data_IF_569662834937
#
_entry.id   IF_569662834937
#
_cell.length_a   1.000
_cell.length_b   1.000
_cell.length_c   1.000
_cell.angle_alpha   90.00
_cell.angle_beta   90.00
_cell.angle_gamma   90.00
#
_symmetry.space_group_name_H-M   'P 1'
#
loop_
_entity.id
_entity.type
_entity.pdbx_description
1 polymer ?
#
# COMPACT_ATOMS: atom_id res chain seq x y z
N UNK A 1 -5.66 8.88 3.03
CA UNK A 1 -3.88 7.96 2.74
C UNK A 1 -3.51 8.05 4.56
N UNK A 2 -2.96 6.87 4.40
CA UNK A 2 -2.23 6.54 5.70
C UNK A 2 -0.92 6.42 5.29
N UNK A 3 -0.27 6.81 6.09
CA UNK A 3 1.21 6.33 6.29
C UNK A 3 1.54 5.69 7.27
N UNK A 4 2.04 4.45 7.11
CA UNK A 4 2.68 3.49 8.42
C UNK A 4 3.96 3.63 8.67
N UNK A 5 4.34 4.17 10.09
CA UNK A 5 5.58 5.03 10.84
C UNK A 5 6.23 3.91 11.35
N UNK A 6 6.01 2.67 11.62
CA UNK A 6 6.59 1.54 12.84
C UNK A 6 7.42 0.24 11.59
N UNK A 7 7.65 0.36 10.84
CA UNK A 7 8.24 -0.92 9.80
C UNK A 7 9.32 -0.24 9.07
N UNK A 8 10.48 -0.63 9.91
CA UNK A 8 11.54 -0.46 9.70
C UNK A 8 12.30 -0.28 8.26
N UNK A 9 13.14 0.57 8.27
CA UNK A 9 13.80 1.06 7.06
C UNK A 9 14.66 -0.15 6.63
N UNK A 10 14.61 -1.05 5.72
CA UNK A 10 15.28 -2.57 4.93
C UNK A 10 14.96 -3.59 5.56
N UNK A 11 13.92 -3.41 6.96
CA UNK A 11 13.57 -5.21 7.19
C UNK A 11 12.10 -5.52 5.83
N UNK A 12 12.85 -7.09 5.41
CA UNK A 12 12.19 -7.17 4.15
C UNK A 12 10.76 -8.09 4.64
N UNK A 13 11.34 -8.28 5.95
CA UNK A 13 10.45 -9.68 6.85
C UNK A 13 9.02 -8.51 6.89
N UNK A 14 9.19 -7.39 7.87
CA UNK A 14 8.49 -6.63 8.24
C UNK A 14 7.88 -6.23 7.36
N UNK A 15 7.90 -5.98 6.44
CA UNK A 15 7.86 -5.16 5.31
C UNK A 15 6.45 -6.08 4.40
N UNK A 16 7.21 -6.94 3.96
CA UNK A 16 6.39 -8.72 3.99
C UNK A 16 5.27 -9.07 4.72
N UNK A 17 5.22 -9.06 5.77
CA UNK A 17 4.13 -9.02 7.15
C UNK A 17 3.07 -8.12 6.38
N UNK A 18 3.48 -6.44 6.53
CA UNK A 18 2.86 -5.57 5.91
C UNK A 18 1.76 -5.65 4.85
N UNK A 19 2.37 -6.18 3.72
CA UNK A 19 1.71 -6.12 2.74
C UNK A 19 0.38 -7.68 2.55
N UNK A 20 1.33 -9.28 3.63
CA UNK A 20 0.03 -9.75 3.50
C UNK A 20 -1.35 -9.39 4.25
N UNK A 21 -0.76 -8.95 5.39
CA UNK A 21 -1.74 -8.08 6.41
C UNK A 21 -2.81 -7.21 6.07
N UNK A 22 -2.38 -6.19 5.05
CA UNK A 22 -2.93 -5.43 4.50
C UNK A 22 -4.01 -5.65 3.53
N UNK A 23 -3.21 -6.85 2.47
CA UNK A 23 -3.75 -7.69 1.42
C UNK A 23 -5.36 -8.09 2.24
N UNK A 24 -4.83 -8.51 2.93
CA UNK A 24 -6.07 -9.47 4.01
C UNK A 24 -7.01 -8.50 4.61
N UNK A 25 -6.53 -7.62 5.14
CA UNK A 25 -7.47 -6.69 5.62
C UNK A 25 -8.58 -6.14 4.34
N UNK A 26 -7.95 -6.06 3.55
CA UNK A 26 -8.62 -5.57 2.45
C UNK A 26 -9.59 -6.60 1.24
N UNK A 27 -9.46 -8.19 1.80
CA UNK A 27 -9.70 -8.92 1.10
C UNK A 27 -9.31 -9.48 -0.33
N UNK A 28 -8.27 -8.86 -0.55
CA UNK A 28 -7.53 -8.63 -1.83
C UNK A 28 -7.82 -7.20 -2.60
N UNK A 29 -8.36 -6.90 -3.62
CA UNK A 29 -8.41 -5.63 -4.05
C UNK A 29 -7.12 -4.95 -4.51
N UNK A 30 -6.16 -5.08 -3.99
CA UNK A 30 -4.73 -4.68 -3.69
C UNK A 30 -4.13 -4.47 -4.66
N UNK A 31 -3.06 -3.12 -5.15
CA UNK A 31 -2.09 -2.94 -6.14
C UNK A 31 -1.15 -2.34 -5.14
N UNK A 32 0.23 -3.28 -5.23
CA UNK A 32 1.20 -2.86 -4.42
C UNK A 32 2.24 -2.65 -5.24
N UNK A 33 2.81 -1.32 -5.17
CA UNK A 33 4.00 -0.47 -5.82
C UNK A 33 5.20 -0.92 -5.14
N UNK A 34 6.31 -1.34 -6.11
CA UNK A 34 7.84 -1.40 -5.94
C UNK A 34 8.44 -0.24 -7.09
N UNK A 35 9.71 0.12 -5.70
CA UNK A 35 10.60 1.00 -6.42
C UNK A 35 11.79 0.38 -6.82
N UNK A 36 11.65 -1.29 -6.71
CA UNK A 36 12.73 -2.17 -7.10
C UNK A 36 12.33 -3.83 -7.33
N UNK A 37 12.36 -4.44 -8.61
CA UNK A 37 12.02 -5.89 -8.65
C UNK A 37 12.35 -6.65 -7.65
N UNK A 38 13.57 -6.48 -7.52
CA UNK A 38 14.24 -7.45 -6.23
C UNK A 38 12.74 -7.74 -4.94
N UNK A 39 13.06 -6.31 -4.47
CA UNK A 39 12.18 -6.17 -3.58
C UNK A 39 10.69 -6.92 -3.34
N UNK A 40 9.82 -6.62 -4.69
CA UNK A 40 8.78 -7.06 -5.01
C UNK A 40 9.14 -8.62 -5.12
N UNK A 41 9.90 -9.52 -5.48
CA UNK A 41 9.92 -10.77 -5.83
C UNK A 41 10.51 -11.15 -4.14
N UNK A 42 11.04 -10.46 -3.43
CA UNK A 42 11.18 -10.93 -1.70
C UNK A 42 10.32 -10.82 -1.30
N UNK A 43 8.86 -9.98 -1.29
CA UNK A 43 8.09 -9.77 -0.92
C UNK A 43 6.97 -10.79 -1.25
N UNK A 44 7.16 -10.95 -2.38
CA UNK A 44 5.78 -12.11 -2.84
C UNK A 44 6.31 -13.64 -3.12
N UNK A 45 7.45 -14.06 -2.76
CA UNK A 45 7.93 -15.13 -2.07
C UNK A 45 7.56 -15.59 -0.92
N UNK A 46 7.69 -14.19 0.09
CA UNK A 46 7.09 -14.62 1.80
C UNK A 46 6.24 -14.57 2.06
N UNK A 47 5.00 -14.27 1.21
CA UNK A 47 3.56 -14.14 1.25
C UNK A 47 2.53 -14.91 0.45
N UNK A 48 2.95 -15.25 -0.64
CA UNK A 48 2.23 -16.08 -1.51
C UNK A 48 1.67 -16.98 -1.12
N UNK A 49 2.28 -18.02 -0.40
CA UNK A 49 1.40 -18.96 0.60
C UNK A 49 1.12 -18.85 1.18
N UNK A 50 0.60 -17.80 2.14
CA UNK A 50 0.22 -17.20 3.11
C UNK A 50 -1.15 -16.81 2.32
N UNK A 51 -1.43 -16.10 1.45
CA UNK A 51 -2.52 -15.50 1.04
C UNK A 51 -3.34 -16.49 0.35
N UNK A 52 -2.81 -18.01 -0.59
CA UNK A 52 -3.08 -18.73 -1.30
C UNK A 52 -4.15 -19.61 -0.10
N UNK A 53 -3.46 -19.86 1.26
CA UNK A 53 -4.36 -20.67 2.22
C UNK A 53 -5.44 -20.01 2.88
N UNK A 54 -5.32 -18.26 2.07
CA UNK A 54 -6.38 -17.33 2.85
C UNK A 54 -7.79 -17.47 1.45
N UNK A 55 -7.58 -18.07 0.39
CA UNK A 55 -8.12 -18.00 -0.68
C UNK A 55 -8.30 -16.70 -1.55
N UNK A 56 -6.83 -15.83 -1.18
CA UNK A 56 -6.34 -14.90 -2.22
C UNK A 56 -5.49 -14.80 -3.22
N UNK A 57 -5.72 -14.80 -4.00
CA UNK A 57 -4.88 -14.53 -5.15
C UNK A 57 -3.82 -13.49 -5.40
N UNK A 58 -2.30 -14.00 -5.83
CA UNK A 58 -1.72 -12.88 -5.38
C UNK A 58 -1.11 -13.15 -6.69
N UNK A 59 -1.07 -12.09 -7.65
CA UNK A 59 -0.60 -11.86 -8.80
C UNK A 59 0.72 -11.02 -8.90
N UNK A 60 1.89 -10.84 -9.73
CA UNK A 60 3.10 -10.33 -9.57
C UNK A 60 4.22 -10.10 -10.57
N UNK A 61 3.53 -9.26 -11.15
CA UNK A 61 4.79 -8.51 -12.60
C UNK A 61 6.60 -8.88 -11.68
N UNK A 62 7.11 -9.54 -13.14
CA UNK A 62 8.56 -10.02 -13.31
C UNK A 62 8.70 -11.51 -12.22
N UNK A 63 7.42 -11.89 -11.75
CA UNK A 63 7.56 -12.95 -11.11
C UNK A 63 6.54 -14.09 -11.88
N UNK A 64 5.33 -14.00 -11.85
CA UNK A 64 4.66 -14.85 -12.73
C UNK A 64 4.97 -14.48 -14.54
N UNK A 65 5.00 -15.79 -15.19
CA UNK A 65 5.63 -15.65 -16.65
C UNK A 65 4.24 -15.75 -17.56
N UNK A 66 3.58 -14.37 -17.42
CA UNK A 66 2.23 -13.77 -18.14
C UNK A 66 2.61 -12.12 -18.09
N UNK A 67 2.17 -12.08 -19.58
CA UNK A 67 2.59 -10.37 -19.98
C UNK A 67 1.49 -9.24 -18.92
N UNK A 68 2.07 -8.07 -18.78
CA UNK A 68 1.66 -7.16 -17.94
C UNK A 68 0.54 -7.05 -18.32
N UNK A 69 -0.25 -7.07 -19.26
CA UNK A 69 -2.16 -6.72 -19.82
C UNK A 69 -2.81 -7.89 -19.36
N UNK A 70 -2.12 -8.84 -19.27
CA UNK A 70 -2.86 -10.15 -19.16
C UNK A 70 -3.00 -10.31 -17.36
N UNK A 71 -2.00 -9.59 -16.77
CA UNK A 71 -1.82 -9.19 -15.31
C UNK A 71 -2.82 -8.70 -15.15
N UNK A 72 -2.74 -7.51 -15.46
CA UNK A 72 -3.89 -6.65 -14.95
C UNK A 72 -5.63 -6.94 -15.77
N UNK A 73 -5.31 -7.77 -16.45
CA UNK A 73 -7.00 -8.17 -16.79
C UNK A 73 -7.13 -9.17 -15.90
N UNK A 74 -6.83 -9.88 -15.41
CA UNK A 74 -7.02 -11.11 -14.18
C UNK A 74 -7.23 -10.34 -13.04
N UNK A 75 -6.55 -9.14 -12.52
CA UNK A 75 -6.86 -8.74 -11.37
C UNK A 75 -7.75 -7.95 -11.68
N UNK A 76 -8.48 -7.28 -12.51
CA UNK A 76 -9.54 -6.55 -12.85
C UNK A 76 -10.48 -7.51 -12.39
N UNK A 77 -10.65 -8.48 -13.65
CA UNK A 77 -11.80 -9.25 -13.25
C UNK A 77 -11.75 -10.43 -11.79
N UNK A 78 -11.17 -10.39 -11.00
CA UNK A 78 -11.20 -11.31 -9.55
C UNK A 78 -11.14 -10.35 -8.38
N UNK A 79 -11.87 -10.24 -7.66
CA UNK A 79 -12.02 -9.05 -7.07
C UNK A 79 -11.02 -9.14 -5.47
N UNK A 80 -11.01 -10.74 -5.45
CA UNK A 80 -9.76 -11.71 -4.61
C UNK A 80 -8.63 -11.71 -5.14
N UNK A 81 -8.17 -11.16 -5.84
CA UNK A 81 -6.88 -10.51 -6.50
C UNK A 81 -6.26 -9.91 -5.85
N UNK A 82 -4.52 -9.39 -5.67
CA UNK A 82 -3.91 -8.75 -5.42
C UNK A 82 -2.51 -8.52 -6.42
N UNK A 83 -2.49 -7.00 -6.84
CA UNK A 83 -1.30 -7.67 -7.83
C UNK A 83 0.07 -6.21 -7.21
N UNK A 84 0.96 -7.05 -7.50
CA UNK A 84 2.64 -6.29 -6.91
C UNK A 84 3.19 -6.13 -8.44
N UNK A 85 3.25 -4.82 -8.47
CA UNK A 85 4.16 -4.20 -9.37
C UNK A 85 5.11 -3.22 -9.13
N UNK A 86 6.13 -2.58 -10.20
CA UNK A 86 6.56 -1.74 -9.92
C UNK A 86 6.10 -0.35 -10.95
N UNK A 87 6.81 0.77 -11.31
CA UNK A 87 6.74 1.78 -11.83
C UNK A 87 5.73 1.72 -13.20
N UNK A 88 6.55 0.70 -13.55
CA UNK A 88 5.62 0.39 -14.76
C UNK A 88 3.92 -0.08 -15.22
N UNK A 89 3.34 -0.64 -13.55
CA UNK A 89 2.17 -0.88 -13.84
C UNK A 89 1.49 0.76 -13.09
N UNK A 90 2.05 1.45 -12.05
CA UNK A 90 1.14 2.70 -11.90
C UNK A 90 0.58 3.79 -13.45
N UNK A 91 1.31 3.42 -14.35
CA UNK A 91 0.88 3.81 -15.87
C UNK A 91 0.28 3.57 -16.19
N UNK A 92 0.29 2.15 -15.99
CA UNK A 92 -0.74 1.04 -16.84
C UNK A 92 -2.22 0.49 -16.49
N UNK A 93 -2.29 0.66 -15.22
CA UNK A 93 -3.63 0.11 -14.68
C UNK A 93 -4.41 0.67 -14.94
N UNK A 94 -5.70 0.22 -15.40
CA UNK A 94 -6.97 0.95 -15.55
C UNK A 94 -7.96 -0.34 -14.77
N UNK A 95 -8.35 -0.45 -13.76
CA UNK A 95 -8.71 -1.00 -12.66
C UNK A 95 -10.00 -0.54 -12.09
N UNK A 96 -11.61 -0.13 -12.74
CA UNK A 96 -12.12 0.71 -11.85
C UNK A 96 -12.95 -0.33 -10.83
N UNK A 97 -13.50 0.22 -9.58
CA UNK A 97 -14.36 -0.40 -9.04
C UNK A 97 -14.52 -1.15 -7.75
N UNK A 98 -14.69 -2.11 -7.47
CA UNK A 98 -14.64 -2.94 -6.22
C UNK A 98 -13.50 -4.34 -6.45
N UNK A 99 -12.36 -4.06 -7.76
CA UNK A 99 -11.03 -4.69 -8.04
C UNK A 99 -10.30 -4.17 -7.82
N UNK A 100 -10.37 -2.73 -7.34
CA UNK A 100 -9.28 -2.03 -7.00
C UNK A 100 -9.31 -1.53 -5.08
N UNK A 101 -9.43 -1.94 -4.47
CA UNK A 101 -9.22 -0.93 -2.97
C UNK A 101 -8.80 0.16 -2.37
N UNK A 102 -7.11 -1.03 -2.53
CA UNK A 102 -6.33 -0.54 -1.10
C UNK A 102 -5.43 -0.59 -3.00
N UNK A 103 -4.59 0.93 -2.80
CA UNK A 103 -3.11 0.82 -3.24
C UNK A 103 -1.95 0.69 -2.17
N UNK A 104 -0.71 0.14 -1.85
CA UNK A 104 0.01 0.07 -0.94
C UNK A 104 1.21 0.32 -1.74
N UNK A 105 2.09 1.66 -1.42
CA UNK A 105 3.31 1.94 -1.97
C UNK A 105 4.35 1.19 -0.48
N UNK A 106 5.62 0.82 -1.37
CA UNK A 106 6.65 0.49 -0.07
C UNK A 106 7.28 1.05 0.40
N UNK A 107 7.00 2.56 -0.05
CA UNK A 107 8.25 3.39 -0.01
C UNK A 107 7.92 4.49 -0.42
N UNK A 108 8.59 6.14 -0.59
CA UNK A 108 8.23 7.27 -1.35
C UNK A 108 9.43 6.66 -2.18
N UNK A 109 8.72 7.29 -3.51
CA UNK A 109 9.01 6.42 -4.60
C UNK A 109 10.23 7.77 -5.25
N UNK A 110 10.97 8.12 -4.85
CA UNK A 110 12.69 8.96 -4.85
C UNK A 110 13.15 8.49 -6.34
N UNK A 111 13.23 9.20 -7.25
CA UNK A 111 13.96 9.14 -8.67
C UNK A 111 15.25 8.23 -8.26
N UNK A 112 15.97 7.60 -8.47
CA UNK A 112 17.04 6.77 -8.71
C UNK A 112 18.31 7.58 -9.04
N UNK A 113 19.33 7.72 -9.02
CA UNK A 113 20.23 8.61 -9.20
C UNK A 113 21.07 8.10 -10.37
N UNK A 114 20.55 8.89 -11.90
CA UNK A 114 21.69 8.66 -12.76
C UNK A 114 21.69 9.46 -13.27
N UNK A 115 22.61 9.62 -14.51
CA UNK A 115 23.76 10.80 -15.23
C UNK A 115 22.33 12.17 -15.49
N UNK A 116 21.19 10.80 -16.09
CA UNK A 116 20.16 11.77 -16.66
C UNK A 116 19.61 12.55 -15.87
N UNK A 117 18.97 12.11 -14.62
CA UNK A 117 18.35 12.24 -13.28
C UNK A 117 18.93 13.45 -12.96
N UNK A 118 20.62 12.77 -12.51
CA UNK A 118 21.18 14.36 -12.36
C UNK A 118 21.35 15.74 -13.40
N UNK A 119 21.39 14.96 -14.33
CA UNK A 119 21.42 16.62 -14.93
C UNK A 119 20.35 17.16 -15.31
N UNK A 120 18.82 16.57 -15.01
CA UNK A 120 17.63 17.52 -15.16
C UNK A 120 17.24 18.49 -13.65
N UNK A 121 18.14 17.43 -13.06
CA UNK A 121 18.33 18.20 -11.25
C UNK A 121 18.43 19.36 -11.06
N UNK A 122 19.72 19.22 -11.87
CA UNK A 122 20.94 20.40 -11.72
C UNK A 122 19.73 21.80 -12.30
N UNK A 123 19.46 21.29 -13.74
CA UNK A 123 18.42 22.35 -14.65
C UNK A 123 17.16 22.44 -14.08
N UNK A 124 16.53 22.03 -13.08
CA UNK A 124 15.12 22.11 -12.21
C UNK A 124 15.16 22.57 -11.00
N UNK A 125 16.54 22.94 -10.24
CA UNK A 125 16.16 23.57 -9.15
C UNK A 125 16.71 22.36 -8.25
N UNK A 126 17.40 21.79 -8.33
CA UNK A 126 17.85 20.57 -6.76
C UNK A 126 16.61 20.19 -6.58
N UNK A 127 16.70 19.86 -5.15
CA UNK A 127 15.67 19.34 -4.62
C UNK A 127 14.30 19.68 -4.99
N UNK A 128 14.04 20.46 -5.01
CA UNK A 128 12.42 20.68 -5.76
C UNK A 128 12.79 20.28 -6.92
N UNK A 129 12.78 19.91 -7.81
CA UNK A 129 13.02 18.78 -8.78
C UNK A 129 12.75 17.66 -8.46
N UNK A 130 13.40 16.93 -7.46
CA UNK A 130 13.19 15.73 -6.63
C UNK A 130 11.54 15.64 -6.44
N UNK A 131 11.22 16.76 -5.31
CA UNK A 131 10.06 16.58 -4.83
C UNK A 131 8.90 16.77 -6.06
N UNK A 132 8.99 18.02 -6.84
CA UNK A 132 8.09 17.50 -8.14
C UNK A 132 7.83 16.34 -8.53
N UNK A 133 9.10 15.18 -8.93
CA UNK A 133 9.10 14.26 -9.35
C UNK A 133 7.77 12.98 -8.74
N UNK A 134 8.53 13.06 -7.48
CA UNK A 134 7.52 12.14 -6.47
C UNK A 134 6.04 12.77 -6.40
N UNK A 135 5.96 14.02 -6.20
CA UNK A 135 4.91 14.28 -5.57
C UNK A 135 3.69 14.07 -7.65
N UNK A 136 4.10 13.92 -8.22
CA UNK A 136 3.53 13.49 -9.71
C UNK A 136 3.41 11.88 -9.56
N UNK A 137 4.87 10.96 -8.97
CA UNK A 137 4.23 10.02 -8.95
C UNK A 137 2.90 9.11 -7.62
N UNK A 138 3.30 10.36 -6.60
CA UNK A 138 2.15 10.39 -5.53
C UNK A 138 0.81 10.19 -5.98
N UNK A 139 0.94 11.29 -6.86
CA UNK A 139 -0.28 11.85 -7.63
C UNK A 139 -1.15 10.40 -8.47
N UNK A 140 -0.38 10.05 -8.98
CA UNK A 140 -0.34 9.18 -10.36
C UNK A 140 -1.13 7.64 -9.76
N UNK A 141 -0.62 7.28 -8.46
CA UNK A 141 -0.57 6.33 -7.38
C UNK A 141 -1.71 6.36 -6.96
N UNK A 142 -2.02 7.42 -6.17
CA UNK A 142 -3.37 7.69 -5.83
C UNK A 142 -4.37 7.80 -6.82
N UNK A 143 -4.42 8.49 -7.72
CA UNK A 143 -5.45 8.79 -9.03
C UNK A 143 -5.91 7.77 -9.65
N UNK A 144 -5.17 5.98 -9.07
CA UNK A 144 -5.80 4.86 -10.07
C UNK A 144 -7.01 4.57 -8.89
N UNK A 145 -6.77 4.62 -7.12
CA UNK A 145 -8.28 4.13 -6.74
C UNK A 145 -9.45 5.04 -6.89
N UNK A 146 -9.68 6.40 -7.38
CA UNK A 146 -10.60 6.92 -7.46
C UNK A 146 -11.09 7.79 -8.91
N UNK A 147 -11.67 7.37 -9.55
CA UNK A 147 -12.10 7.53 -10.74
C UNK A 147 -13.79 7.60 -11.10
N UNK A 148 -14.39 7.40 -10.30
CA UNK A 148 -15.79 7.79 -10.28
C UNK A 148 -16.11 8.39 -8.95
N UNK A 149 -17.56 8.83 -9.28
CA UNK A 149 -18.25 9.48 -7.99
C UNK A 149 -18.70 8.09 -7.00
N UNK A 150 -18.41 8.09 -6.09
CA UNK A 150 -18.95 6.81 -5.10
C UNK A 150 -17.28 5.82 -5.09
N UNK A 151 -16.62 5.95 -5.74
CA UNK A 151 -15.49 5.49 -5.67
C UNK A 151 -14.70 4.94 -4.11
N UNK A 152 -14.70 3.91 -3.30
CA UNK A 152 -13.96 3.99 -2.38
C UNK A 152 -12.39 3.14 -1.72
N UNK A 153 -11.71 3.52 -1.64
CA UNK A 153 -10.08 3.11 -1.55
C UNK A 153 -9.74 3.68 -0.54
N UNK A 154 -8.34 3.44 -0.44
CA UNK A 154 -7.42 3.74 0.61
C UNK A 154 -6.02 3.58 0.02
N UNK A 155 -5.13 4.23 -0.03
CA UNK A 155 -3.96 4.75 -0.38
C UNK A 155 -2.66 4.75 0.73
N UNK A 156 -1.99 3.45 0.99
CA UNK A 156 -1.06 3.28 2.38
C UNK A 156 0.77 3.42 1.21
N UNK A 157 1.46 4.28 2.57
CA UNK A 157 2.43 4.45 2.43
C UNK A 157 3.34 3.97 3.31
N UNK A 158 4.60 2.48 3.03
CA UNK A 158 4.87 2.11 4.19
C UNK A 158 5.77 2.36 4.36
N UNK A 159 6.39 4.04 5.18
CA UNK A 159 7.44 4.70 5.02
C UNK A 159 7.35 5.74 5.97
N UNK A 160 7.83 5.23 7.56
CA UNK A 160 8.14 6.87 8.34
C UNK A 160 8.55 7.67 8.10
N UNK A 161 9.80 7.76 7.25
CA UNK A 161 10.27 8.82 6.50
C UNK A 161 9.75 9.64 5.59
N UNK A 162 8.16 9.96 4.85
CA UNK A 162 7.53 10.98 4.50
C UNK A 162 7.60 12.07 4.62
N UNK A 163 8.10 12.60 3.98
CA UNK A 163 8.59 14.09 4.13
C UNK A 163 7.29 14.95 3.99
N UNK A 164 6.49 15.47 4.86
CA UNK A 164 5.25 16.48 5.18
C UNK A 164 5.06 17.48 3.73
N UNK A 165 5.99 17.93 3.37
CA UNK A 165 5.60 18.62 2.27
C UNK A 165 5.90 17.82 0.74
N UNK A 166 5.73 16.77 1.26
CA UNK A 166 5.17 15.86 -0.15
C UNK A 166 3.57 15.54 -0.01
N UNK A 167 3.40 16.11 1.16
CA UNK A 167 1.56 15.77 1.52
C UNK A 167 0.46 16.45 0.36
N UNK A 168 1.28 17.48 -0.56
CA UNK A 168 0.58 18.20 -1.12
C UNK A 168 0.49 17.82 -2.78
N UNK A 169 0.90 16.20 -2.62
CA UNK A 169 0.43 15.82 -3.89
C UNK A 169 -1.15 15.06 -3.85
N UNK A 170 -1.61 15.21 -2.77
CA UNK A 170 -2.73 14.52 -2.64
C UNK A 170 -3.95 15.63 -2.88
N UNK A 171 -4.78 15.34 -3.02
CA UNK A 171 -6.18 16.64 -2.86
C UNK A 171 -6.17 17.66 -1.18
N UNK A 172 -6.73 18.56 -1.38
CA UNK A 172 -6.93 19.05 0.66
C UNK A 172 -7.82 18.59 0.85
N UNK A 173 -8.97 18.20 0.45
CA UNK A 173 -10.23 17.75 1.07
C UNK A 173 -9.96 15.78 1.50
N UNK A 174 -8.80 15.28 1.38
CA UNK A 174 -8.02 13.89 1.08
C UNK A 174 -7.65 14.10 2.85
N UNK A 175 -7.91 13.00 3.67
CA UNK A 175 -7.41 12.78 5.14
C UNK A 175 -6.34 12.44 4.68
N UNK A 176 -5.28 12.61 5.64
CA UNK A 176 -3.76 12.14 6.04
C UNK A 176 -3.48 11.71 7.23
N UNK A 177 -3.59 10.86 7.75
CA UNK A 177 -3.01 9.92 8.80
C UNK A 177 -1.93 9.25 8.97
N UNK A 178 -0.55 9.53 10.26
CA UNK A 178 0.37 8.81 10.51
C UNK A 178 0.29 7.97 11.37
N UNK A 179 0.18 6.30 11.32
CA UNK A 179 -0.11 5.75 12.39
C UNK A 179 0.58 4.31 11.91
N UNK A 180 1.02 3.41 13.41
CA UNK A 180 1.96 2.32 13.36
C UNK A 180 0.46 1.04 12.56
N UNK A 181 1.32 0.38 11.91
CA UNK A 181 0.58 -0.85 11.11
C UNK A 181 -1.08 -1.33 11.17
N UNK A 182 -0.67 -1.53 12.93
CA UNK A 182 -2.36 -2.18 13.37
C UNK A 182 -3.23 -1.25 12.97
N UNK A 183 -3.07 0.03 13.64
CA UNK A 183 -4.03 1.01 13.52
C UNK A 183 -4.15 0.99 11.85
N UNK A 184 -3.62 1.21 10.99
CA UNK A 184 -3.63 1.19 9.43
C UNK A 184 -4.52 0.06 9.23
N UNK A 185 -4.52 -1.28 9.98
CA UNK A 185 -4.73 -2.35 9.37
C UNK A 185 -6.67 -2.09 9.94
N UNK A 186 -6.84 -1.38 11.17
CA UNK A 186 -7.88 -1.58 11.69
C UNK A 186 -8.80 -0.32 10.49
N UNK A 187 -8.05 0.84 9.88
CA UNK A 187 -8.66 2.12 9.83
C UNK A 187 -8.68 1.21 7.96
N UNK A 188 -7.67 0.27 7.34
CA UNK A 188 -8.65 -0.44 6.19
C UNK A 188 -10.06 -1.15 6.37
N UNK A 189 -9.43 -2.19 7.42
CA UNK A 189 -11.46 -2.95 7.47
C UNK A 189 -12.45 -1.74 7.61
N UNK A 190 -12.66 -1.41 8.61
CA UNK A 190 -13.76 -0.32 8.87
C UNK A 190 -13.92 0.29 7.66
N UNK A 191 -13.28 1.16 7.09
CA UNK A 191 -13.15 2.16 6.00
C UNK A 191 -13.89 0.96 4.84
N UNK A 192 -13.25 0.01 4.04
CA UNK A 192 -13.83 -1.12 3.26
C UNK A 192 -15.17 -1.82 3.58
N UNK A 193 -15.28 -2.03 5.06
CA UNK A 193 -16.34 -2.74 5.30
C UNK A 193 -17.78 -2.33 6.22
N UNK A 194 -17.06 -1.64 6.81
CA UNK A 194 -17.88 -0.76 8.02
C UNK A 194 -17.04 -0.98 9.25
N UNK A 195 -17.94 -0.65 10.42
CA UNK A 195 -17.98 -1.03 12.03
C UNK A 195 -18.10 -2.52 12.27
N UNK A 196 -18.65 -3.17 11.32
CA UNK A 196 -19.41 -4.81 11.80
C UNK A 196 -17.93 -5.64 12.38
N UNK A 197 -16.86 -5.27 12.15
CA UNK A 197 -15.54 -6.36 12.49
C UNK A 197 -14.65 -6.18 13.67
N UNK A 198 -15.05 -5.44 14.67
CA UNK A 198 -14.03 -5.16 15.26
C UNK A 198 -14.65 -4.73 16.64
N UNK A 199 -14.63 -5.80 17.62
CA UNK A 199 -14.70 -6.16 19.02
C UNK A 199 -13.19 -5.83 19.37
N UNK A 200 -12.54 -5.18 19.99
CA UNK A 200 -11.09 -4.89 20.44
C UNK A 200 -11.05 -6.10 21.54
N UNK A 201 -10.20 -6.91 20.96
CA UNK A 201 -9.72 -7.80 22.43
C UNK A 201 -9.49 -6.95 23.90
N UNK A 202 -10.24 -7.14 24.35
CA UNK A 202 -10.20 -6.84 26.20
C UNK A 202 -8.77 -7.00 26.50
N UNK A 203 -8.86 -5.84 26.88
CA UNK A 203 -7.00 -5.48 27.81
C UNK A 203 -7.09 -7.05 28.51
N UNK A 204 -6.14 -7.70 28.51
CA UNK A 204 -5.97 -8.13 29.78
C UNK A 204 -5.65 -8.18 31.19
N UNK A 205 -5.34 -6.94 31.04
CA UNK A 205 -5.88 -6.12 32.65
C UNK A 205 -6.45 -5.92 33.33
N UNK A 206 -8.09 -5.85 32.76
CA UNK A 206 -9.30 -6.32 33.39
C UNK A 206 -9.56 -7.20 33.72
N UNK A 207 -9.08 -8.51 33.18
CA UNK A 207 -9.30 -9.64 34.36
C UNK A 207 -8.32 -9.89 35.37
N UNK A 208 -7.25 -9.13 35.83
CA UNK A 208 -6.49 -9.36 36.61
C UNK A 208 -7.28 -8.40 38.03
N UNK A 209 -8.53 -7.59 37.66
CA UNK A 209 -9.00 -6.63 38.64
C UNK A 209 -10.48 -7.33 39.29
N UNK A 210 -10.64 -8.57 38.57
CA UNK A 210 -11.95 -9.33 39.16
C UNK A 210 -11.40 -10.64 40.19
N UNK A 211 -10.50 -11.12 39.97
CA UNK A 211 -9.59 -11.74 41.02
C UNK A 211 -9.29 -11.14 42.20
N UNK A 212 -9.20 -9.85 42.20
CA UNK A 212 -8.64 -9.19 43.47
C UNK A 212 -9.65 -8.90 44.50
N UNK A 213 -11.71 -8.79 44.12
CA UNK A 213 -12.15 -8.30 44.81
C UNK A 213 -13.10 -9.58 45.47
N UNK A 214 -12.69 -10.12 45.64
CA UNK A 214 -13.28 -11.62 46.43
C UNK A 214 -12.42 -11.94 47.68
N UNK A 215 -12.22 -11.28 48.26
CA UNK A 215 -12.05 -11.66 49.72
C UNK A 215 -11.68 -11.16 50.75
#
# INVERSE_FOLDING_TARGET
VLIVTDIPRGDIAGLAGAYARLIEAAGGGTLGLFTAIQRLRQVHARIADRLAREGLTLLAQHVDPIDTGTLVDIFRDDPKASLLGTDALRDGVDVPGDSLRLVVMERVPWPRPTVLHAARRLAGGGSAYDDQVVRAKLAQGFGRLIRRQGDRGLFVILSAAMPSRLLTAFPPEVAVSRLPLDQAIGRVRQRLFGEGVLQPVADADQLAQVERGRD
#
